data_IF_129271730054
#
_entry.id   IF_129271730054
#
_cell.length_a   1.000
_cell.length_b   1.000
_cell.length_c   1.000
_cell.angle_alpha   90.00
_cell.angle_beta   90.00
_cell.angle_gamma   90.00
#
_symmetry.space_group_name_H-M   'P 1'
#
loop_
_entity.id
_entity.type
_entity.pdbx_description
1 polymer ?
#
# COMPACT_ATOMS: atom_id res chain seq x y z
N UNK A 1 -32.51 -44.04 -22.54
CA UNK A 1 -33.02 -42.92 -21.86
C UNK A 1 -33.30 -42.83 -20.37
N UNK A 2 -32.85 -43.60 -19.37
CA UNK A 2 -33.53 -43.88 -18.26
C UNK A 2 -31.87 -43.30 -17.63
N UNK A 3 -30.47 -43.09 -17.83
CA UNK A 3 -29.65 -42.28 -17.43
C UNK A 3 -29.78 -40.83 -17.57
N UNK A 4 -30.18 -40.17 -18.93
CA UNK A 4 -30.13 -38.88 -19.32
C UNK A 4 -31.80 -38.42 -17.95
N UNK A 5 -32.74 -39.19 -17.99
CA UNK A 5 -33.52 -38.92 -17.11
C UNK A 5 -32.92 -38.41 -15.74
N UNK A 6 -32.53 -39.67 -15.12
CA UNK A 6 -31.46 -39.55 -13.26
C UNK A 6 -30.90 -38.22 -13.18
N UNK A 7 -30.13 -37.99 -14.78
CA UNK A 7 -29.39 -37.11 -14.74
C UNK A 7 -29.76 -35.38 -14.57
N UNK A 8 -30.71 -35.13 -15.27
CA UNK A 8 -31.89 -33.34 -15.42
C UNK A 8 -32.38 -34.11 -14.36
N UNK A 9 -32.95 -35.08 -13.65
CA UNK A 9 -33.65 -34.92 -11.86
C UNK A 9 -32.85 -34.66 -10.81
N UNK A 10 -31.16 -35.00 -11.12
CA UNK A 10 -30.10 -34.87 -9.86
C UNK A 10 -30.31 -32.74 -10.37
N UNK A 11 -29.85 -32.59 -11.43
CA UNK A 11 -29.50 -31.22 -12.23
C UNK A 11 -30.66 -30.16 -11.29
N UNK A 12 -31.80 -30.91 -11.22
CA UNK A 12 -33.05 -29.99 -11.25
C UNK A 12 -33.17 -29.82 -9.15
N UNK A 13 -33.16 -31.13 -8.59
CA UNK A 13 -32.77 -30.93 -7.31
C UNK A 13 -31.70 -30.16 -6.86
N UNK A 14 -30.90 -30.09 -7.45
CA UNK A 14 -29.46 -29.24 -6.60
C UNK A 14 -29.97 -27.95 -6.93
N UNK A 15 -30.18 -27.53 -8.35
CA UNK A 15 -30.80 -26.41 -8.50
C UNK A 15 -31.84 -25.77 -7.54
N UNK A 16 -32.62 -26.69 -7.32
CA UNK A 16 -33.77 -26.04 -6.23
C UNK A 16 -33.30 -26.04 -5.06
N UNK A 17 -32.08 -26.75 -4.34
CA UNK A 17 -31.39 -27.04 -3.36
C UNK A 17 -30.89 -25.26 -3.24
N UNK A 18 -30.14 -25.42 -4.24
CA UNK A 18 -29.54 -23.93 -4.62
C UNK A 18 -30.24 -22.53 -4.15
N UNK A 19 -31.51 -22.77 -5.30
CA UNK A 19 -32.57 -21.74 -4.90
C UNK A 19 -33.36 -21.43 -3.66
N UNK A 20 -33.50 -22.76 -2.73
CA UNK A 20 -34.47 -22.50 -1.24
C UNK A 20 -32.69 -22.19 -0.63
N UNK A 21 -31.65 -22.29 -0.56
CA UNK A 21 -30.48 -21.36 0.15
C UNK A 21 -30.49 -20.33 0.01
N UNK A 22 -30.57 -19.67 -1.07
CA UNK A 22 -30.53 -18.34 -1.67
C UNK A 22 -31.72 -17.75 -1.00
N UNK A 23 -32.81 -18.05 -1.19
CA UNK A 23 -34.59 -17.90 -0.11
C UNK A 23 -33.92 -17.45 1.00
N UNK A 24 -33.83 -18.45 1.69
CA UNK A 24 -33.65 -18.53 3.13
C UNK A 24 -32.64 -17.50 3.62
N UNK A 25 -31.38 -17.25 2.66
CA UNK A 25 -30.71 -15.73 3.05
C UNK A 25 -30.73 -14.81 2.93
N UNK A 26 -31.72 -14.73 2.12
CA UNK A 26 -32.49 -13.24 1.51
C UNK A 26 -33.59 -13.00 2.84
N UNK A 27 -34.02 -13.88 2.88
CA UNK A 27 -35.40 -13.60 4.61
C UNK A 27 -34.97 -13.24 5.86
N UNK A 28 -33.33 -13.71 5.89
CA UNK A 28 -32.44 -13.89 6.99
C UNK A 28 -31.79 -12.49 7.40
N UNK A 29 -31.83 -12.04 6.06
CA UNK A 29 -31.11 -10.33 6.00
C UNK A 29 -32.25 -9.57 5.91
N UNK A 30 -32.92 -10.02 5.25
CA UNK A 30 -34.25 -8.84 5.21
C UNK A 30 -34.96 -9.20 6.73
N UNK A 31 -34.90 -10.12 7.03
CA UNK A 31 -35.57 -9.54 8.42
C UNK A 31 -34.38 -9.24 9.96
N UNK A 32 -33.30 -9.30 9.31
CA UNK A 32 -32.36 -8.76 10.45
C UNK A 32 -32.63 -6.86 10.30
N UNK A 33 -33.15 -6.14 9.41
CA UNK A 33 -32.93 -4.95 8.40
C UNK A 33 -34.59 -4.53 9.50
N UNK A 34 -35.18 -5.01 9.63
CA UNK A 34 -36.47 -4.67 10.47
C UNK A 34 -36.61 -4.72 12.13
N UNK A 35 -35.58 -4.61 12.93
CA UNK A 35 -35.55 -5.14 14.04
C UNK A 35 -34.90 -3.36 14.34
N UNK A 36 -34.49 -2.65 13.51
CA UNK A 36 -33.15 -1.46 13.47
C UNK A 36 -34.65 -0.10 13.13
N UNK A 37 -35.70 -0.26 13.65
CA UNK A 37 -35.94 1.07 13.06
C UNK A 37 -37.62 1.63 14.30
N UNK A 38 -37.18 1.91 15.80
CA UNK A 38 -37.46 2.76 16.55
C UNK A 38 -36.43 3.46 17.42
N UNK A 39 -36.09 4.44 17.36
CA UNK A 39 -35.94 5.04 18.23
C UNK A 39 -36.48 7.13 17.89
N UNK A 40 -37.49 7.57 18.14
CA UNK A 40 -37.77 8.59 18.58
C UNK A 40 -37.00 10.08 19.41
N UNK A 41 -37.08 10.82 18.90
CA UNK A 41 -36.90 12.20 19.87
C UNK A 41 -35.54 12.34 21.12
N UNK A 42 -35.35 13.47 20.11
CA UNK A 42 -33.96 14.71 21.16
C UNK A 42 -33.79 14.40 22.52
N UNK A 43 -32.61 14.66 22.67
CA UNK A 43 -31.52 14.94 23.33
C UNK A 43 -30.56 15.98 22.77
N UNK A 44 -30.55 17.11 23.42
CA UNK A 44 -29.22 18.20 22.40
C UNK A 44 -28.23 17.20 23.43
N UNK A 45 -26.90 17.06 22.65
CA UNK A 45 -25.43 16.64 22.61
C UNK A 45 -24.80 16.69 21.80
N UNK A 46 -23.53 17.67 22.14
CA UNK A 46 -22.73 17.77 20.98
C UNK A 46 -22.33 15.95 20.34
N UNK A 47 -23.10 15.90 19.20
CA UNK A 47 -22.57 15.16 17.81
C UNK A 47 -21.10 14.45 18.33
N UNK A 48 -21.00 13.40 18.71
CA UNK A 48 -20.08 12.68 18.42
C UNK A 48 -19.08 12.94 16.83
N UNK A 49 -18.09 13.15 16.80
CA UNK A 49 -17.53 13.14 15.51
C UNK A 49 -17.83 11.69 14.74
N UNK A 50 -18.40 12.02 13.95
CA UNK A 50 -18.10 10.13 13.56
C UNK A 50 -17.58 10.25 12.70
N UNK A 51 -16.25 9.46 12.86
CA UNK A 51 -15.37 9.19 12.40
C UNK A 51 -15.82 8.12 11.10
N UNK A 52 -15.83 8.62 9.40
CA UNK A 52 -16.07 8.08 8.21
C UNK A 52 -15.20 7.25 8.21
N UNK A 53 -15.10 5.51 8.80
CA UNK A 53 -14.31 4.69 8.89
C UNK A 53 -14.32 4.67 7.40
N UNK A 54 -12.76 4.53 7.23
CA UNK A 54 -12.28 4.59 5.82
C UNK A 54 -11.98 2.63 5.19
N UNK A 55 -12.82 2.64 4.24
CA UNK A 55 -12.79 0.80 3.69
C UNK A 55 -12.12 1.08 2.78
N UNK A 56 -10.86 -0.37 2.85
CA UNK A 56 -10.04 -0.59 2.10
C UNK A 56 -10.55 -2.31 0.91
N UNK A 57 -10.55 -2.82 -0.14
CA UNK A 57 -10.33 -3.43 -0.57
C UNK A 57 -9.16 -4.27 -0.92
N UNK A 58 -8.91 -5.78 -0.57
CA UNK A 58 -7.88 -6.64 -0.46
C UNK A 58 -8.04 -7.41 -1.77
N UNK A 59 -6.96 -6.62 -2.45
CA UNK A 59 -7.09 -7.59 -3.75
C UNK A 59 -6.65 -9.23 -3.91
N UNK A 60 -6.24 -9.99 -2.28
CA UNK A 60 -6.29 -11.32 -2.04
C UNK A 60 -7.43 -11.84 -1.90
N UNK A 61 -7.99 -11.51 -1.50
CA UNK A 61 -9.28 -12.19 -0.70
C UNK A 61 -10.28 -11.56 -1.05
N UNK A 62 -10.64 -10.49 -1.67
CA UNK A 62 -11.92 -9.54 -1.90
C UNK A 62 -12.69 -8.74 -0.80
N UNK A 63 -11.88 -8.59 0.27
CA UNK A 63 -12.72 -8.37 1.45
C UNK A 63 -12.67 -6.82 1.65
N UNK A 64 -13.73 -6.02 2.04
CA UNK A 64 -13.75 -4.40 2.11
C UNK A 64 -13.81 -4.52 2.88
N UNK A 65 -12.58 -3.85 4.24
CA UNK A 65 -12.53 -3.79 5.58
C UNK A 65 -11.74 -2.38 5.74
N UNK A 66 -12.44 -1.95 7.12
CA UNK A 66 -11.12 -0.73 7.45
C UNK A 66 -10.07 -1.81 7.93
N UNK A 67 -8.89 -0.47 7.85
CA UNK A 67 -7.38 -1.06 8.88
C UNK A 67 -7.91 -0.79 10.27
N UNK A 68 -7.78 -1.86 11.00
CA UNK A 68 -7.69 -2.36 12.53
C UNK A 68 -6.16 -2.88 12.98
N UNK A 69 -5.87 -2.43 14.14
CA UNK A 69 -4.32 -2.42 15.07
C UNK A 69 -4.08 -4.74 14.77
N UNK A 70 -5.17 -4.96 14.96
CA UNK A 70 -5.48 -6.53 14.07
C UNK A 70 -5.46 -7.38 13.56
N UNK A 71 -6.40 -6.23 12.58
CA UNK A 71 -5.96 -6.78 10.99
C UNK A 71 -5.50 -5.67 9.47
N UNK A 72 -3.86 -5.28 9.90
CA UNK A 72 -3.50 -4.00 9.35
C UNK A 72 -4.18 -3.67 7.78
N UNK A 73 -4.65 -3.00 6.69
CA UNK A 73 -4.61 -2.87 5.26
C UNK A 73 -3.46 -2.31 5.30
N UNK A 74 -2.74 -2.49 3.80
CA UNK A 74 -1.12 -1.41 3.30
C UNK A 74 -1.54 -1.52 1.83
N UNK A 75 -0.78 -0.28 1.89
CA UNK A 75 -0.90 -0.27 0.05
C UNK A 75 0.86 -0.68 -0.62
N UNK A 76 0.36 -1.35 -1.84
CA UNK A 76 1.04 -1.78 -2.43
C UNK A 76 2.45 -0.82 -2.94
N UNK A 77 3.62 -0.35 -2.57
CA UNK A 77 4.67 0.34 -2.80
C UNK A 77 5.63 -0.14 -2.99
N UNK A 78 6.64 0.59 -4.42
CA UNK A 78 7.85 0.45 -4.54
C UNK A 78 8.95 1.46 -3.96
N UNK A 79 9.59 0.85 -3.26
CA UNK A 79 11.09 2.02 -2.70
C UNK A 79 11.82 1.82 -3.22
N UNK A 80 12.70 3.04 -3.34
CA UNK A 80 13.52 3.14 -4.23
C UNK A 80 14.75 4.48 -3.79
N UNK A 81 15.48 3.80 -3.88
CA UNK A 81 16.70 5.28 -3.16
C UNK A 81 16.80 6.22 -4.22
N UNK A 82 16.59 7.58 -4.08
CA UNK A 82 16.72 8.42 -5.16
C UNK A 82 18.31 9.68 -4.58
N UNK A 83 18.68 10.64 -5.71
CA UNK A 83 19.11 10.93 -5.93
C UNK A 83 18.93 12.95 -6.25
N UNK A 84 17.37 12.70 -6.93
CA UNK A 84 16.82 13.77 -7.22
C UNK A 84 16.99 15.07 -5.99
N UNK A 85 16.95 14.75 -5.21
CA UNK A 85 16.96 15.87 -4.02
C UNK A 85 18.28 16.57 -3.94
N UNK A 86 19.11 15.69 -4.21
CA UNK A 86 20.38 16.22 -4.69
C UNK A 86 20.46 17.24 -5.53
N UNK A 87 20.02 17.11 -6.53
CA UNK A 87 19.85 18.28 -7.59
C UNK A 87 18.73 19.36 -6.98
N UNK A 88 18.57 19.47 -5.67
CA UNK A 88 17.52 20.90 -5.42
C UNK A 88 18.46 22.03 -5.46
N UNK A 89 18.79 23.16 -5.71
CA UNK A 89 19.29 24.23 -6.05
C UNK A 89 18.39 25.26 -4.32
N UNK A 90 19.78 25.17 -3.11
CA UNK A 90 19.40 25.65 -1.43
C UNK A 90 18.96 27.35 -1.80
N UNK A 91 19.39 27.60 -3.32
CA UNK A 91 18.45 29.20 -3.08
C UNK A 91 18.01 29.54 -4.58
N UNK A 92 17.14 30.58 -4.09
CA UNK A 92 16.78 30.46 -5.72
C UNK A 92 18.31 31.36 -6.72
N UNK A 93 18.04 30.80 -7.92
CA UNK A 93 19.36 31.59 -8.31
C UNK A 93 19.29 32.76 -9.48
N UNK A 94 19.58 33.69 -8.53
CA UNK A 94 19.73 35.30 -9.33
C UNK A 94 19.60 35.00 -10.86
N UNK A 95 19.18 35.15 -11.17
CA UNK A 95 18.88 35.49 -12.51
C UNK A 95 20.04 36.15 -13.32
N UNK A 96 21.28 35.45 -13.67
CA UNK A 96 22.71 36.46 -13.78
C UNK A 96 21.89 37.73 -15.02
N UNK A 97 21.92 38.86 -14.76
CA UNK A 97 21.48 40.18 -15.68
C UNK A 97 22.52 40.56 -16.50
N UNK A 98 24.13 39.80 -15.83
CA UNK A 98 25.30 40.54 -16.49
C UNK A 98 26.61 39.33 -17.00
N UNK A 99 27.03 39.59 -17.69
CA UNK A 99 27.70 38.79 -18.46
C UNK A 99 28.70 37.74 -17.40
N UNK A 100 29.17 38.82 -16.43
CA UNK A 100 30.06 38.71 -15.12
C UNK A 100 29.76 37.42 -14.10
N UNK A 101 28.64 37.52 -13.96
CA UNK A 101 27.85 36.59 -13.09
C UNK A 101 28.28 35.27 -13.26
N UNK A 102 28.57 34.48 -12.69
CA UNK A 102 28.47 33.49 -12.31
C UNK A 102 27.71 33.11 -11.65
N UNK A 103 26.39 32.01 -11.98
CA UNK A 103 25.54 31.28 -11.31
C UNK A 103 26.05 30.05 -10.42
N UNK A 104 27.12 29.81 -9.72
CA UNK A 104 27.44 29.14 -8.68
C UNK A 104 26.02 28.49 -7.83
N UNK A 105 25.26 27.89 -8.29
CA UNK A 105 23.98 27.18 -8.01
C UNK A 105 24.53 26.36 -6.84
N UNK A 106 24.89 26.45 -5.93
CA UNK A 106 24.88 25.56 -4.72
C UNK A 106 23.28 24.71 -4.57
N UNK A 107 23.47 23.28 -4.70
CA UNK A 107 22.88 22.48 -4.90
C UNK A 107 22.42 21.36 -3.56
N UNK A 108 21.75 20.73 -2.83
CA UNK A 108 21.82 19.78 -2.22
C UNK A 108 23.57 18.96 -1.97
N UNK A 109 23.29 18.34 -3.39
CA UNK A 109 24.63 17.08 -3.76
C UNK A 109 26.02 17.97 -3.42
N UNK A 110 26.09 19.27 -4.28
CA UNK A 110 27.13 20.24 -3.65
C UNK A 110 27.64 20.41 -2.27
N UNK A 111 26.71 20.20 -1.71
CA UNK A 111 26.73 20.84 -0.13
C UNK A 111 27.20 19.05 0.27
N UNK A 112 26.46 18.09 -0.05
CA UNK A 112 26.45 16.94 0.90
C UNK A 112 28.37 16.37 0.29
N UNK A 113 28.61 17.16 -0.76
CA UNK A 113 30.00 16.61 -0.83
C UNK A 113 31.28 17.41 -0.62
N UNK A 114 30.62 18.78 -0.13
CA UNK A 114 31.67 19.19 0.03
C UNK A 114 32.00 18.85 1.99
N UNK A 115 30.74 18.63 2.58
CA UNK A 115 30.76 17.73 3.84
C UNK A 115 31.28 16.58 3.84
N UNK A 116 31.10 15.57 2.99
CA UNK A 116 31.94 14.81 3.06
C UNK A 116 33.43 14.87 2.99
N UNK A 117 33.86 15.90 1.89
CA UNK A 117 35.23 16.15 1.84
C UNK A 117 36.22 16.23 2.90
N UNK A 118 35.24 17.18 3.62
CA UNK A 118 35.52 17.76 4.93
C UNK A 118 35.72 17.00 6.26
N UNK A 119 34.83 16.04 5.64
CA UNK A 119 34.79 14.96 7.07
C UNK A 119 36.31 13.79 6.66
N UNK A 120 35.87 13.15 5.90
CA UNK A 120 37.49 12.58 5.23
C UNK A 120 38.60 13.28 5.36
N UNK A 121 38.84 14.37 5.43
CA UNK A 121 39.97 14.62 6.05
C UNK A 121 40.38 14.36 7.18
N UNK A 122 39.64 14.92 8.13
CA UNK A 122 39.77 14.69 9.85
C UNK A 122 39.03 13.05 10.36
N UNK A 123 38.02 12.19 9.90
CA UNK A 123 38.28 11.29 9.84
C UNK A 123 38.29 9.98 9.33
N UNK A 124 38.36 8.87 9.76
CA UNK A 124 38.15 7.11 8.44
C UNK A 124 37.30 7.42 7.56
N UNK A 125 37.62 6.76 6.73
CA UNK A 125 36.15 6.71 5.73
C UNK A 125 34.95 5.82 6.08
N UNK A 126 35.11 5.33 6.79
CA UNK A 126 33.71 4.67 7.61
C UNK A 126 33.08 5.44 8.51
N UNK A 127 33.83 6.33 9.19
CA UNK A 127 33.53 6.88 10.05
C UNK A 127 32.91 8.08 9.55
N UNK A 128 33.29 8.96 8.48
CA UNK A 128 33.14 9.93 7.40
C UNK A 128 31.54 9.48 6.84
N UNK A 129 31.39 8.38 6.46
CA UNK A 129 29.94 7.97 5.72
C UNK A 129 29.36 7.44 6.74
N UNK A 130 29.31 7.42 8.07
CA UNK A 130 28.66 7.11 8.85
C UNK A 130 28.35 8.75 9.56
N UNK A 131 29.15 9.35 9.47
CA UNK A 131 28.52 10.87 10.08
C UNK A 131 27.75 11.62 9.37
N UNK A 132 28.23 11.33 7.78
CA UNK A 132 27.36 11.39 6.36
C UNK A 132 26.14 11.24 6.41
N UNK A 133 26.02 10.04 6.75
CA UNK A 133 24.73 9.41 6.63
C UNK A 133 23.51 9.76 7.86
N UNK A 134 24.06 10.83 9.27
CA UNK A 134 23.21 11.13 10.05
C UNK A 134 22.55 12.35 9.39
N UNK A 135 21.64 12.68 9.02
CA UNK A 135 21.15 13.53 8.66
C UNK A 135 20.96 13.77 6.85
N UNK A 136 21.68 12.94 6.41
CA UNK A 136 22.07 13.02 5.00
C UNK A 136 20.01 13.18 4.30
N UNK A 137 20.20 14.00 3.42
CA UNK A 137 19.26 14.36 2.16
C UNK A 137 19.03 13.06 1.04
N UNK A 138 19.26 12.07 0.98
CA UNK A 138 18.87 10.93 0.66
C UNK A 138 17.72 10.79 0.49
N UNK A 139 16.86 11.06 -0.81
CA UNK A 139 15.68 10.79 -0.77
C UNK A 139 14.81 9.47 -1.21
N UNK A 140 13.99 9.29 -0.87
CA UNK A 140 13.26 7.73 -0.87
C UNK A 140 12.40 8.26 -1.96
N UNK A 141 12.12 7.40 -3.21
CA UNK A 141 11.23 7.30 -4.49
C UNK A 141 10.17 6.52 -4.35
N UNK A 142 9.17 6.75 -3.53
CA UNK A 142 7.89 5.84 -3.34
C UNK A 142 7.06 5.87 -4.22
N UNK A 143 6.70 4.93 -4.78
CA UNK A 143 5.34 5.23 -6.53
C UNK A 143 4.65 3.62 -5.53
N UNK A 144 3.31 4.10 -5.62
CA UNK A 144 2.29 3.30 -5.45
C UNK A 144 1.77 2.90 -6.90
N UNK A 145 0.60 1.51 -6.43
CA UNK A 145 0.03 1.36 -7.41
C UNK A 145 -1.18 1.41 -7.23
N UNK A 146 -1.52 1.84 -5.67
CA UNK A 146 -3.06 2.02 -5.87
C UNK A 146 -3.95 1.09 -5.03
N UNK A 147 -3.51 -0.19 -5.17
CA UNK A 147 -4.08 -1.33 -4.81
C UNK A 147 -3.28 -1.86 -2.89
N UNK A 148 -4.65 -2.09 -2.20
CA UNK A 148 -4.42 -2.37 -1.09
C UNK A 148 -4.62 -4.07 -0.83
N UNK A 149 -3.38 -4.75 0.13
CA UNK A 149 -3.81 -6.02 1.10
C UNK A 149 -3.80 -5.57 2.47
N UNK A 150 -4.55 -6.67 2.64
CA UNK A 150 -4.77 -7.17 4.15
C UNK A 150 -2.67 -7.18 5.04
N UNK A 151 -1.96 -7.46 5.60
CA UNK A 151 -0.64 -7.18 5.72
C UNK A 151 -0.46 -8.80 5.63
N UNK A 152 -1.29 -9.62 6.49
CA UNK A 152 -1.17 -11.40 6.60
C UNK A 152 -1.52 -11.93 4.80
N UNK A 153 -2.57 -11.39 4.42
CA UNK A 153 -2.46 -11.88 2.59
C UNK A 153 -1.30 -11.41 1.74
N UNK A 154 -0.66 -10.22 2.73
CA UNK A 154 0.67 -10.37 1.47
C UNK A 154 1.81 -11.12 2.21
N UNK A 155 1.70 -11.60 3.24
CA UNK A 155 2.67 -12.66 3.82
C UNK A 155 2.55 -14.07 2.72
N UNK A 156 0.91 -14.39 3.09
CA UNK A 156 0.56 -15.90 2.05
C UNK A 156 0.99 -15.67 1.26
N UNK A 157 0.95 -14.45 -0.07
CA UNK A 157 1.21 -14.29 -1.50
C UNK A 157 2.83 -14.33 -1.74
N UNK A 158 3.59 -13.81 -0.46
CA UNK A 158 5.36 -13.60 -0.75
C UNK A 158 5.73 -15.12 -0.61
N UNK A 159 5.35 -15.83 0.32
CA UNK A 159 5.11 -17.56 0.50
C UNK A 159 4.81 -18.53 -0.66
N UNK A 160 4.07 -18.12 -1.14
CA UNK A 160 3.14 -18.81 -2.58
C UNK A 160 4.78 -18.49 -3.43
N UNK A 161 4.96 -16.95 -3.54
CA UNK A 161 5.70 -16.83 -4.77
C UNK A 161 7.16 -17.24 -4.66
N UNK A 162 7.69 -17.75 -3.62
CA UNK A 162 9.03 -18.30 -3.37
C UNK A 162 8.81 -19.84 -3.41
N UNK A 163 7.91 -20.27 -3.42
CA UNK A 163 7.75 -21.91 -3.86
C UNK A 163 7.50 -22.20 -5.33
N UNK A 164 7.12 -21.00 -5.66
CA UNK A 164 7.12 -21.37 -7.08
C UNK A 164 8.29 -20.79 -8.22
N UNK A 165 9.42 -20.43 -8.05
CA UNK A 165 10.47 -19.66 -8.91
C UNK A 165 9.99 -19.21 -10.23
N UNK A 166 8.52 -18.77 -10.22
CA UNK A 166 7.66 -18.68 -11.20
C UNK A 166 8.37 -17.27 -11.81
N UNK A 167 9.07 -16.44 -11.21
CA UNK A 167 9.44 -15.10 -11.87
C UNK A 167 10.80 -14.20 -11.69
N UNK A 168 11.07 -13.86 -12.76
CA UNK A 168 12.99 -13.44 -12.89
C UNK A 168 12.94 -12.28 -11.62
N UNK A 169 12.47 -12.09 -10.33
CA UNK A 169 12.59 -11.14 -9.28
C UNK A 169 13.33 -11.71 -8.43
N UNK A 170 14.48 -10.80 -7.58
CA UNK A 170 14.91 -11.35 -6.84
C UNK A 170 13.47 -11.49 -5.20
N UNK A 171 12.93 -12.41 -5.10
CA UNK A 171 11.95 -12.59 -4.18
C UNK A 171 13.05 -13.00 -2.58
N UNK A 172 14.16 -12.75 -3.06
CA UNK A 172 15.08 -12.95 -1.52
C UNK A 172 15.55 -11.54 -1.23
N UNK A 173 14.70 -10.67 -1.79
CA UNK A 173 15.18 -9.31 -1.54
C UNK A 173 13.86 -8.61 -1.03
N UNK A 174 12.49 -9.69 -1.11
CA UNK A 174 11.42 -8.63 -1.01
C UNK A 174 10.41 -8.40 -1.90
N UNK A 175 11.03 -8.49 -2.94
CA UNK A 175 10.68 -7.96 -4.36
C UNK A 175 9.35 -8.76 -4.69
N UNK A 176 8.07 -8.48 -5.02
CA UNK A 176 7.33 -9.14 -5.77
C UNK A 176 6.25 -7.69 -6.66
N UNK A 177 5.13 -9.01 -7.51
CA UNK A 177 4.28 -7.71 -8.20
C UNK A 177 3.26 -7.94 -7.75
N UNK A 178 2.34 -6.70 -7.79
CA UNK A 178 0.77 -6.46 -7.50
C UNK A 178 0.25 -7.79 -7.83
N UNK A 179 -0.92 -8.60 -7.03
CA UNK A 179 -1.28 -9.52 -7.80
C UNK A 179 -2.36 -9.04 -8.78
N UNK A 180 -2.97 -7.75 -9.03
CA UNK A 180 -3.90 -7.30 -9.59
C UNK A 180 -3.39 -6.72 -11.18
N UNK A 181 -2.49 -5.53 -10.97
CA UNK A 181 -2.24 -4.72 -11.94
C UNK A 181 -1.18 -5.21 -12.10
N UNK A 182 -0.02 -6.02 -11.45
CA UNK A 182 1.56 -6.51 -12.22
C UNK A 182 2.28 -5.44 -11.91
N UNK A 183 2.45 -4.67 -11.55
CA UNK A 183 3.51 -3.36 -10.93
C UNK A 183 4.09 -3.73 -9.89
N UNK A 184 5.44 -3.83 -9.87
CA UNK A 184 6.20 -4.11 -9.02
C UNK A 184 6.35 -3.20 -7.86
N UNK A 185 6.46 -3.89 -6.94
CA UNK A 185 6.45 -3.56 -5.43
C UNK A 185 7.74 -3.80 -4.99
N UNK A 186 8.13 -3.79 -3.33
CA UNK A 186 8.73 -4.08 -2.38
C UNK A 186 8.69 -3.90 -1.31
N UNK A 187 7.38 -3.28 -0.71
CA UNK A 187 7.36 -3.45 0.79
C UNK A 187 5.34 -2.96 0.60
N UNK A 188 3.94 -2.64 1.84
CA UNK A 188 3.31 -2.33 1.72
C UNK A 188 3.27 -1.37 2.75
N UNK A 189 2.53 0.20 2.25
CA UNK A 189 2.82 1.08 3.51
C UNK A 189 1.49 1.08 4.49
N UNK A 190 1.49 0.31 5.31
CA UNK A 190 0.35 0.64 6.25
C UNK A 190 -0.43 1.95 6.78
N UNK A 191 -1.39 1.41 6.20
CA UNK A 191 -3.06 2.68 6.68
C UNK A 191 -3.19 2.45 8.12
N UNK A 192 -3.03 3.73 8.80
CA UNK A 192 -3.16 4.17 10.08
C UNK A 192 -4.71 3.70 10.68
N UNK A 193 -5.30 3.00 11.60
CA UNK A 193 -6.41 2.88 11.60
C UNK A 193 -7.09 4.35 12.40
#
# INVERSE_FOLDING_TARGET
EIRRQRARERQQKLLAEFASKQKSFLEKTLNVGQEAMEVDTEVDAPAPEETVEQSFECVICGEASPSTEERPVGLVALLQSSAVLRHRSRHHAKIPCTESETTHAENCGTAERQRMDALTQCFTKEASMRASSVGADGGIHIQTCGHYLHIDCQQSYLRSLQLHQMHSFNSRNGEFTCPLCRQLGNCVLPEIP
#
